data_IF_915583704789
#
_entry.id   IF_915583704789
#
_cell.length_a   1.000
_cell.length_b   1.000
_cell.length_c   1.000
_cell.angle_alpha   90.00
_cell.angle_beta   90.00
_cell.angle_gamma   90.00
#
_symmetry.space_group_name_H-M   'P 1'
#
loop_
_entity.id
_entity.type
_entity.pdbx_description
1 polymer ?
#
# COMPACT_ATOMS: atom_id res chain seq x y z
N UNK A 1 -6.54 -35.45 -10.46
CA UNK A 1 -4.89 -34.23 -10.76
C UNK A 1 -5.58 -33.16 -11.66
N UNK A 2 -5.09 -32.17 -11.39
CA UNK A 2 -4.71 -30.78 -11.65
C UNK A 2 -4.27 -30.32 -12.67
N UNK A 3 -4.18 -29.76 -14.00
CA UNK A 3 -2.95 -29.02 -14.45
C UNK A 3 -3.36 -27.44 -14.63
N UNK A 4 -2.40 -26.53 -13.80
CA UNK A 4 -2.74 -25.04 -13.74
C UNK A 4 -1.73 -24.20 -15.01
N UNK A 5 -2.52 -23.45 -15.76
CA UNK A 5 -1.87 -22.61 -16.45
C UNK A 5 -1.51 -20.88 -16.22
N UNK A 6 -1.97 -20.71 -14.68
CA UNK A 6 -2.18 -19.33 -14.46
C UNK A 6 -0.60 -18.35 -14.82
N UNK A 7 0.51 -18.93 -14.82
CA UNK A 7 1.55 -18.55 -15.52
C UNK A 7 1.76 -17.76 -17.01
N UNK A 8 1.38 -19.15 -18.00
CA UNK A 8 0.71 -18.65 -19.42
C UNK A 8 -0.10 -17.42 -19.06
N UNK A 9 -1.26 -17.29 -18.64
CA UNK A 9 -2.34 -16.54 -18.37
C UNK A 9 -2.04 -15.04 -17.91
N UNK A 10 -1.09 -14.97 -16.83
CA UNK A 10 -0.67 -13.97 -16.32
C UNK A 10 0.59 -13.11 -17.29
N UNK A 11 1.10 -13.88 -18.01
CA UNK A 11 2.28 -13.36 -19.22
C UNK A 11 1.72 -12.81 -20.45
N UNK A 12 0.39 -13.27 -20.38
CA UNK A 12 -0.32 -12.83 -21.37
C UNK A 12 -0.97 -11.49 -21.18
N UNK A 13 -1.64 -11.65 -20.18
CA UNK A 13 -1.60 -9.99 -19.24
C UNK A 13 -0.30 -8.99 -18.96
N UNK A 14 0.65 -9.77 -18.69
CA UNK A 14 1.83 -8.55 -19.65
C UNK A 14 1.81 -8.31 -20.52
N UNK A 15 1.64 -9.06 -21.68
CA UNK A 15 1.55 -8.43 -23.24
C UNK A 15 1.26 -7.75 -23.29
N UNK A 16 -0.19 -7.49 -22.92
CA UNK A 16 -1.47 -6.70 -22.99
C UNK A 16 -1.27 -5.28 -22.29
N UNK A 17 -0.40 -5.31 -21.03
CA UNK A 17 0.12 -4.35 -20.54
C UNK A 17 0.69 -3.66 -21.06
N UNK A 18 1.79 -4.28 -21.47
CA UNK A 18 2.93 -3.61 -22.46
C UNK A 18 2.41 -3.05 -23.68
N UNK A 19 2.09 -3.74 -24.48
CA UNK A 19 1.80 -3.45 -25.86
C UNK A 19 0.34 -2.20 -25.97
N UNK A 20 -0.03 -2.10 -24.79
CA UNK A 20 -1.36 -1.04 -24.61
C UNK A 20 -2.09 -0.89 -25.60
N UNK A 21 -2.52 -2.41 -26.34
CA UNK A 21 -3.09 -2.75 -27.29
C UNK A 21 -4.56 -2.41 -26.79
N UNK A 22 -5.43 -1.86 -27.47
CA UNK A 22 -7.29 -1.44 -26.95
C UNK A 22 -7.65 -0.65 -25.62
N UNK A 23 -6.51 -0.13 -25.45
CA UNK A 23 -6.48 0.53 -24.01
C UNK A 23 -7.34 1.49 -24.42
N UNK A 24 -8.22 1.59 -22.79
CA UNK A 24 -9.16 3.27 -23.48
C UNK A 24 -9.35 3.83 -22.15
N UNK A 25 -8.14 3.73 -21.16
CA UNK A 25 -7.95 4.04 -19.81
C UNK A 25 -6.31 4.88 -20.12
N UNK A 26 -6.04 5.99 -19.59
CA UNK A 26 -4.86 6.41 -19.69
C UNK A 26 -4.70 6.91 -18.28
N UNK A 27 -4.10 6.71 -17.43
CA UNK A 27 -3.08 7.39 -15.72
C UNK A 27 -2.45 8.05 -15.83
N UNK A 28 -2.65 9.13 -15.75
CA UNK A 28 -1.07 9.94 -15.20
C UNK A 28 -0.48 10.31 -14.02
N UNK A 29 0.27 9.95 -13.53
CA UNK A 29 0.81 9.75 -12.18
C UNK A 29 2.23 10.96 -11.87
N UNK A 30 2.50 11.22 -11.20
CA UNK A 30 3.34 12.16 -10.77
C UNK A 30 3.00 13.76 -10.77
N UNK A 31 3.72 14.99 -10.64
CA UNK A 31 2.91 16.10 -10.24
C UNK A 31 4.03 16.82 -11.41
N UNK A 32 2.93 17.83 -12.20
CA UNK A 32 3.33 18.47 -13.65
C UNK A 32 4.91 19.35 -12.80
N UNK A 33 5.60 19.00 -14.05
CA UNK A 33 4.90 18.86 -15.66
C UNK A 33 6.10 17.70 -15.73
N UNK A 34 6.65 16.72 -14.67
CA UNK A 34 6.80 15.74 -15.16
C UNK A 34 5.99 14.53 -14.84
N UNK A 35 5.02 14.40 -15.63
CA UNK A 35 3.82 13.51 -15.75
C UNK A 35 4.34 11.90 -16.58
N UNK A 36 4.12 10.86 -15.51
CA UNK A 36 4.13 9.68 -16.46
C UNK A 36 2.97 9.25 -17.13
N UNK A 37 3.15 8.41 -18.02
CA UNK A 37 1.88 8.02 -19.06
C UNK A 37 1.15 6.50 -18.30
N UNK A 38 0.50 6.23 -18.25
CA UNK A 38 0.26 4.26 -18.32
C UNK A 38 -0.91 3.97 -18.84
N UNK A 39 -0.94 3.41 -20.12
CA UNK A 39 -2.17 2.64 -20.60
C UNK A 39 -2.28 1.63 -19.85
N UNK A 40 -3.82 1.73 -19.63
CA UNK A 40 -4.54 0.46 -19.32
C UNK A 40 -5.64 -0.02 -19.54
N UNK A 41 -6.65 -0.66 -19.36
CA UNK A 41 -7.96 -1.73 -19.84
C UNK A 41 -9.20 -1.63 -18.39
N UNK A 42 -10.31 -0.99 -18.93
CA UNK A 42 -11.09 -0.99 -17.69
C UNK A 42 -11.44 -2.20 -17.32
N UNK A 43 -11.43 -3.40 -18.26
CA UNK A 43 -12.01 -4.69 -18.15
C UNK A 43 -10.93 -5.59 -17.29
N UNK A 44 -10.16 -5.21 -17.28
CA UNK A 44 -8.90 -5.67 -16.52
C UNK A 44 -9.11 -4.82 -15.04
N UNK A 45 -9.18 -3.55 -14.90
CA UNK A 45 -9.33 -2.74 -13.68
C UNK A 45 -10.63 -3.07 -12.53
N UNK A 46 -11.58 -3.14 -13.47
CA UNK A 46 -13.13 -3.89 -13.11
C UNK A 46 -12.72 -4.79 -12.17
N UNK A 47 -12.10 -6.03 -12.17
CA UNK A 47 -12.12 -7.08 -11.34
C UNK A 47 -10.56 -7.07 -10.46
N UNK A 48 -9.92 -5.96 -10.72
CA UNK A 48 -8.63 -6.15 -9.89
C UNK A 48 -8.26 -4.80 -9.79
N UNK A 49 -8.85 -3.75 -9.94
CA UNK A 49 -8.87 -2.40 -8.63
C UNK A 49 -10.43 -1.90 -9.14
N UNK A 50 -11.17 -2.26 -8.03
CA UNK A 50 -12.11 -1.46 -7.92
C UNK A 50 -12.28 0.04 -7.94
N UNK A 51 -11.34 0.55 -7.23
CA UNK A 51 -10.91 1.95 -7.05
C UNK A 51 -11.05 2.98 -8.44
N UNK A 52 -10.52 2.24 -9.16
CA UNK A 52 -9.62 2.56 -10.60
C UNK A 52 -11.09 2.78 -11.46
N UNK A 53 -11.38 1.69 -11.23
CA UNK A 53 -12.55 1.37 -12.48
C UNK A 53 -13.96 2.21 -12.17
N UNK A 54 -14.38 2.43 -10.41
CA UNK A 54 -15.36 3.39 -10.29
C UNK A 54 -14.86 5.15 -10.91
N UNK A 55 -13.42 5.19 -10.91
CA UNK A 55 -12.95 6.49 -11.19
C UNK A 55 -13.06 6.70 -12.83
N UNK A 56 -12.80 5.51 -13.26
CA UNK A 56 -13.14 5.46 -15.10
C UNK A 56 -14.78 5.81 -14.86
N UNK A 57 -15.43 5.07 -14.15
CA UNK A 57 -16.99 4.92 -14.53
C UNK A 57 -17.32 6.49 -14.16
N UNK A 58 -17.13 7.14 -13.81
CA UNK A 58 -17.82 8.68 -13.01
C UNK A 58 -17.02 9.61 -14.43
N UNK A 59 -15.97 9.47 -15.18
CA UNK A 59 -15.54 10.64 -16.34
C UNK A 59 -16.33 10.25 -17.49
N UNK A 60 -16.29 11.31 -18.12
CA UNK A 60 -17.39 11.68 -19.41
C UNK A 60 -16.21 11.58 -20.53
N UNK A 61 -16.59 11.08 -21.38
CA UNK A 61 -15.83 10.67 -23.03
C UNK A 61 -15.38 12.21 -23.35
N UNK A 62 -13.86 11.88 -23.28
CA UNK A 62 -13.28 13.83 -23.68
C UNK A 62 -12.59 13.77 -24.78
N UNK A 63 -12.45 12.64 -25.49
CA UNK A 63 -12.03 13.13 -27.09
C UNK A 63 -12.89 11.83 -28.38
N UNK A 64 -12.17 12.01 -29.29
CA UNK A 64 -13.35 10.96 -30.75
C UNK A 64 -12.32 9.52 -29.96
N UNK A 65 -11.69 9.31 -29.59
CA UNK A 65 -11.09 8.16 -29.68
C UNK A 65 -12.07 7.17 -28.29
N UNK A 66 -12.81 7.36 -27.72
CA UNK A 66 -13.43 7.15 -25.92
C UNK A 66 -12.61 6.86 -25.65
N UNK A 67 -11.38 8.19 -25.43
CA UNK A 67 -10.57 7.37 -24.13
C UNK A 67 -10.33 8.22 -22.92
N UNK A 68 -10.12 7.27 -21.78
CA UNK A 68 -10.85 8.36 -20.55
C UNK A 68 -9.35 8.50 -19.96
N UNK A 69 -8.68 9.75 -19.13
CA UNK A 69 -7.89 10.08 -18.32
C UNK A 69 -8.44 9.95 -17.28
N UNK A 70 -7.36 9.77 -16.34
CA UNK A 70 -7.50 9.46 -14.74
C UNK A 70 -5.92 9.91 -14.24
N UNK A 71 -6.65 11.11 -13.34
CA UNK A 71 -4.70 11.96 -13.35
C UNK A 71 -4.65 11.63 -11.61
N UNK A 72 -3.83 11.52 -11.15
CA UNK A 72 -3.21 10.85 -9.78
C UNK A 72 -1.88 11.33 -9.08
N UNK A 73 -1.49 12.91 -9.53
CA UNK A 73 -0.43 13.50 -9.31
C UNK A 73 0.37 13.48 -7.94
N UNK A 74 -0.46 13.09 -6.94
CA UNK A 74 0.27 12.72 -5.56
C UNK A 74 1.00 11.41 -5.53
N UNK A 75 0.85 10.38 -6.72
CA UNK A 75 1.32 9.26 -6.54
C UNK A 75 2.69 9.23 -7.48
N UNK A 76 4.24 8.18 -6.90
CA UNK A 76 5.21 8.07 -7.61
C UNK A 76 4.75 7.32 -8.33
N UNK A 77 5.47 7.57 -9.91
CA UNK A 77 5.13 6.77 -10.97
C UNK A 77 5.87 5.14 -10.53
N UNK A 78 7.14 5.44 -9.72
CA UNK A 78 7.85 4.65 -9.23
C UNK A 78 6.96 3.42 -8.19
N UNK A 79 6.07 3.65 -8.03
CA UNK A 79 5.08 2.85 -7.17
C UNK A 79 3.76 2.53 -8.18
N UNK A 80 3.20 3.55 -8.37
CA UNK A 80 2.28 3.28 -9.34
C UNK A 80 2.98 2.38 -10.87
N UNK A 81 3.81 2.00 -11.05
CA UNK A 81 4.45 0.91 -11.80
C UNK A 81 4.80 -0.55 -11.57
N UNK A 82 4.58 -0.42 -10.04
CA UNK A 82 4.58 -2.00 -8.77
C UNK A 82 2.92 -2.22 -9.20
N UNK A 83 2.22 -1.14 -8.53
CA UNK A 83 0.95 -1.23 -8.58
C UNK A 83 0.22 -2.42 -9.84
N UNK A 84 0.50 -1.36 -11.24
CA UNK A 84 -0.34 -1.50 -12.27
C UNK A 84 0.58 -3.38 -12.91
N UNK A 85 1.53 -3.28 -12.52
CA UNK A 85 2.28 -4.45 -12.76
C UNK A 85 1.40 -5.66 -11.71
N UNK A 86 1.27 -5.53 -10.63
CA UNK A 86 0.05 -6.46 -9.84
C UNK A 86 -0.89 -6.63 -10.31
N UNK A 87 -1.43 -5.47 -11.12
CA UNK A 87 -3.07 -5.61 -11.20
C UNK A 87 -3.28 -6.71 -12.24
N UNK A 88 -1.98 -6.45 -13.23
CA UNK A 88 -1.80 -7.48 -14.53
C UNK A 88 -1.54 -9.18 -14.36
N UNK A 89 -0.12 -8.96 -13.60
CA UNK A 89 0.92 -9.76 -13.43
C UNK A 89 0.57 -10.97 -12.04
N UNK A 90 -0.74 -9.89 -11.53
CA UNK A 90 -0.73 -10.85 -9.86
C UNK A 90 0.87 -11.21 -9.29
N UNK A 91 1.30 -10.44 -9.61
CA UNK A 91 2.73 -10.55 -8.67
C UNK A 91 3.37 -9.22 -8.05
N UNK A 92 3.97 -9.56 -6.93
CA UNK A 92 5.34 -8.69 -6.88
C UNK A 92 6.06 -9.49 -5.62
N UNK A 93 7.21 -8.80 -6.69
CA UNK A 93 9.13 -8.91 -6.07
C UNK A 93 9.13 -8.03 -5.06
N UNK A 94 9.34 -9.42 -3.96
CA UNK A 94 10.47 -8.33 -2.72
C UNK A 94 11.57 -8.53 -2.64
N UNK A 95 11.86 -9.00 -3.05
CA UNK A 95 13.84 -10.05 -3.10
C UNK A 95 14.53 -8.48 -3.72
N UNK A 96 15.57 -8.16 -2.39
CA UNK A 96 16.13 -7.26 -1.94
C UNK A 96 15.61 -6.04 -2.26
N UNK A 97 14.34 -5.71 -1.96
CA UNK A 97 13.55 -4.56 -1.73
C UNK A 97 14.06 -3.77 -0.51
N UNK A 98 13.91 -2.64 -0.07
CA UNK A 98 14.70 -2.01 1.06
C UNK A 98 13.43 -1.95 1.63
N UNK A 99 12.73 -2.16 3.27
CA UNK A 99 11.71 -2.17 4.19
C UNK A 99 11.17 -1.08 4.31
N UNK A 100 11.61 -0.14 3.76
CA UNK A 100 10.94 1.15 3.83
C UNK A 100 10.27 1.34 2.36
N UNK A 101 10.80 0.75 1.26
CA UNK A 101 10.25 0.87 -0.08
C UNK A 101 8.74 0.12 -0.42
N UNK A 102 9.06 -1.26 0.90
CA UNK A 102 7.76 -1.84 0.85
C UNK A 102 7.03 -1.47 1.75
N UNK A 103 7.18 -0.79 2.87
CA UNK A 103 6.07 -0.03 3.31
C UNK A 103 5.43 1.18 2.86
N UNK A 104 6.17 1.97 1.93
CA UNK A 104 5.79 2.90 0.87
C UNK A 104 4.85 2.32 -0.31
N UNK A 105 5.23 0.61 -0.72
CA UNK A 105 4.37 0.34 -1.46
C UNK A 105 2.68 0.22 -0.51
N UNK A 106 3.32 -0.76 0.42
CA UNK A 106 1.74 -0.46 1.43
C UNK A 106 1.01 0.45 1.59
N UNK A 107 1.52 2.02 1.52
CA UNK A 107 0.73 2.90 1.84
C UNK A 107 -0.10 2.77 0.39
N UNK A 108 0.72 2.56 -0.56
CA UNK A 108 0.34 2.95 -1.99
C UNK A 108 -1.09 2.29 -2.63
N UNK A 109 -0.53 0.71 -1.88
CA UNK A 109 -1.22 -0.28 -2.53
C UNK A 109 -3.09 -0.14 -1.55
N UNK A 110 -2.97 0.68 -0.29
CA UNK A 110 -4.14 1.15 0.47
C UNK A 110 -5.14 2.39 0.11
N UNK A 111 -4.29 3.47 -0.47
CA UNK A 111 -4.70 4.42 -1.18
C UNK A 111 -5.26 4.04 -2.35
N UNK A 112 -4.93 3.02 -3.72
CA UNK A 112 -5.51 1.95 -4.33
C UNK A 112 -6.69 1.20 -3.99
N UNK A 113 -6.99 0.67 -2.50
CA UNK A 113 -7.94 -0.11 -1.99
C UNK A 113 -7.58 -1.63 -2.58
N UNK A 114 -6.50 -2.15 -2.97
CA UNK A 114 -5.87 -3.51 -3.25
C UNK A 114 -5.47 -4.52 -1.85
N UNK A 115 -7.16 -4.55 -1.68
CA UNK A 115 -7.19 -5.11 -0.07
C UNK A 115 -6.45 -6.72 0.14
N UNK A 116 -6.08 -7.21 -1.17
CA UNK A 116 -4.93 -8.57 -1.12
C UNK A 116 -4.22 -8.09 -1.36
N UNK A 117 -3.03 -7.44 -1.49
CA UNK A 117 -1.72 -6.45 -1.92
C UNK A 117 -1.33 -6.33 -0.55
N UNK A 118 -2.49 -5.19 -0.01
CA UNK A 118 -2.39 -4.64 1.11
C UNK A 118 -2.08 -5.97 2.56
N UNK A 119 -3.21 -6.60 2.70
CA UNK A 119 -2.96 -8.06 3.47
C UNK A 119 -1.36 -8.64 2.95
N UNK A 120 -1.15 -9.05 2.07
CA UNK A 120 0.05 -9.52 2.10
C UNK A 120 1.36 -9.32 2.62
N UNK A 121 1.34 -7.81 2.14
CA UNK A 121 2.49 -6.92 2.25
C UNK A 121 2.87 -6.68 4.11
N UNK A 122 1.50 -6.38 4.39
CA UNK A 122 1.53 -6.37 6.11
C UNK A 122 1.90 -7.14 6.62
N UNK A 123 1.58 -8.77 6.33
CA UNK A 123 1.99 -10.18 6.87
C UNK A 123 3.25 -10.15 6.78
N UNK A 124 4.04 -9.63 5.38
CA UNK A 124 5.88 -9.98 5.04
C UNK A 124 6.33 -9.10 6.36
N UNK A 125 5.84 -7.35 6.34
CA UNK A 125 6.26 -6.66 7.18
C UNK A 125 6.16 -7.28 8.22
N UNK A 126 5.77 -7.89 8.63
CA UNK A 126 4.88 -8.04 10.58
C UNK A 126 6.12 -9.16 10.71
N UNK A 127 5.82 -10.13 10.10
CA UNK A 127 6.53 -11.16 10.32
C UNK A 127 8.35 -11.72 9.96
N UNK A 128 8.54 -10.23 9.12
CA UNK A 128 9.70 -10.45 8.45
C UNK A 128 10.81 -8.98 9.14
N UNK A 129 9.94 -8.33 9.33
CA UNK A 129 10.55 -6.98 9.68
C UNK A 129 10.06 -5.83 10.62
N UNK A 130 9.97 -6.87 12.14
CA UNK A 130 9.21 -6.07 13.35
C UNK A 130 10.14 -5.24 13.81
N UNK A 131 11.43 -5.49 14.03
CA UNK A 131 12.31 -4.42 14.23
C UNK A 131 12.51 -3.12 13.58
N UNK A 132 12.20 -3.15 12.32
CA UNK A 132 12.27 -2.28 11.11
C UNK A 132 10.57 -1.42 11.95
N UNK A 133 9.68 -1.81 12.09
CA UNK A 133 8.18 -1.09 12.56
C UNK A 133 8.23 -0.61 13.21
N UNK A 134 9.18 -0.91 14.31
CA UNK A 134 9.38 -0.67 16.05
C UNK A 134 10.10 0.66 16.01
N UNK A 135 11.13 0.66 14.90
CA UNK A 135 12.07 2.10 14.48
C UNK A 135 11.39 2.89 14.18
N UNK A 136 10.75 2.56 13.27
CA UNK A 136 9.93 3.86 11.90
C UNK A 136 8.63 3.91 12.51
N UNK A 137 8.13 3.17 13.74
CA UNK A 137 6.66 3.48 13.96
C UNK A 137 5.90 5.42 13.82
N UNK A 138 6.71 6.18 13.87
CA UNK A 138 6.63 7.87 13.76
C UNK A 138 5.96 7.74 12.37
N UNK A 139 7.15 6.93 10.89
CA UNK A 139 6.19 7.05 9.67
C UNK A 139 4.95 6.40 9.49
N UNK A 140 4.98 5.29 10.38
CA UNK A 140 4.10 4.12 10.38
C UNK A 140 2.89 4.91 11.00
N UNK A 141 2.61 5.72 12.25
CA UNK A 141 1.32 6.26 12.59
C UNK A 141 1.26 7.24 11.36
N UNK A 142 1.93 8.02 10.97
CA UNK A 142 1.81 9.31 9.98
C UNK A 142 0.85 8.87 8.90
N UNK A 143 0.41 7.48 8.23
CA UNK A 143 -0.05 6.73 7.44
C UNK A 143 -1.23 6.48 7.93
N UNK A 144 -2.33 7.07 8.63
CA UNK A 144 -3.13 6.92 9.25
C UNK A 144 -3.99 5.49 8.52
N UNK A 145 -3.99 5.28 7.21
CA UNK A 145 -4.04 4.30 6.61
C UNK A 145 -3.82 2.59 6.91
N UNK A 146 -2.18 2.72 6.51
CA UNK A 146 -0.99 1.66 7.09
C UNK A 146 -1.49 1.23 8.42
N UNK A 147 -1.32 2.43 9.35
CA UNK A 147 -1.92 1.81 10.85
C UNK A 147 -2.81 1.35 10.96
N UNK A 148 -3.90 1.87 10.89
CA UNK A 148 -5.41 1.09 10.51
C UNK A 148 -5.42 -0.22 10.22
N UNK A 149 -4.70 -0.54 8.98
CA UNK A 149 -4.56 -1.84 8.11
C UNK A 149 -3.70 -2.47 9.04
N UNK A 150 -2.81 -2.31 9.30
CA UNK A 150 -2.36 -3.00 10.69
C UNK A 150 -2.57 -3.53 11.84
N UNK A 151 -3.78 -3.05 12.49
CA UNK A 151 -3.86 -2.89 13.93
C UNK A 151 -4.78 -3.51 13.54
N UNK A 152 -6.21 -3.34 12.48
CA UNK A 152 -7.30 -4.28 12.50
C UNK A 152 -6.75 -5.55 12.25
N UNK A 153 -5.85 -6.26 11.95
CA UNK A 153 -5.95 -7.83 11.55
C UNK A 153 -5.92 -8.85 12.41
N UNK A 154 -7.26 -9.71 12.57
CA UNK A 154 -7.54 -10.67 13.45
C UNK A 154 -6.60 -11.35 13.09
N UNK A 155 -6.23 -11.88 12.08
CA UNK A 155 -5.60 -13.42 11.68
C UNK A 155 -3.95 -13.46 11.99
N UNK A 156 -3.50 -11.89 12.59
CA UNK A 156 -1.86 -12.23 12.37
C UNK A 156 -1.96 -12.74 14.08
N UNK A 157 -2.62 -13.15 15.01
CA UNK A 157 -2.43 -13.60 16.18
C UNK A 157 -1.84 -12.88 17.05
N UNK A 158 -1.50 -11.74 16.79
CA UNK A 158 -1.17 -10.52 17.46
C UNK A 158 -1.77 -10.12 18.17
N UNK A 159 -1.67 -10.51 19.64
CA UNK A 159 -2.34 -9.91 20.94
C UNK A 159 -2.14 -8.33 20.74
N UNK A 160 -3.58 -8.13 20.96
CA UNK A 160 -3.25 -6.28 21.10
C UNK A 160 -2.71 -6.02 22.22
N UNK A 161 -1.98 -6.23 22.88
CA UNK A 161 -1.01 -6.06 24.05
C UNK A 161 -0.23 -5.98 23.02
N UNK A 162 0.42 -6.60 22.47
CA UNK A 162 2.18 -6.35 21.47
C UNK A 162 1.56 -4.96 20.62
N UNK A 163 -0.05 -4.98 20.05
CA UNK A 163 0.69 -3.56 19.27
C UNK A 163 0.52 -2.46 20.06
N UNK A 164 -0.25 -2.53 21.43
CA UNK A 164 -0.21 -1.62 22.29
C UNK A 164 1.08 -1.58 23.03
N UNK A 165 1.96 -2.65 22.98
CA UNK A 165 3.39 -2.36 23.75
C UNK A 165 4.16 -1.60 22.68
N UNK A 166 3.78 -1.66 21.51
CA UNK A 166 4.60 -1.15 20.39
C UNK A 166 4.17 0.67 20.21
N UNK A 167 3.10 0.77 20.70
CA UNK A 167 2.63 1.98 20.15
C UNK A 167 2.93 2.77 21.84
N UNK A 168 2.68 2.01 22.99
CA UNK A 168 3.69 2.57 24.37
C UNK A 168 4.82 2.80 24.70
N UNK A 169 5.82 2.01 23.91
CA UNK A 169 7.21 1.97 23.59
C UNK A 169 7.53 3.15 22.26
N UNK A 170 6.84 3.30 21.48
CA UNK A 170 7.47 4.59 20.64
C UNK A 170 7.02 6.01 21.23
N UNK A 171 5.84 5.81 21.78
CA UNK A 171 5.86 7.22 22.75
C UNK A 171 6.42 7.60 22.98
N UNK A 172 7.02 6.99 24.42
CA UNK A 172 7.96 6.37 25.28
C UNK A 172 9.77 7.02 25.01
N UNK A 173 9.86 6.49 23.53
CA UNK A 173 10.81 6.92 22.89
C UNK A 173 10.89 8.61 22.23
N UNK A 174 9.66 9.33 22.27
CA UNK A 174 9.30 10.27 21.47
C UNK A 174 9.81 11.61 22.91
N UNK A 175 9.42 10.81 24.11
CA UNK A 175 9.66 11.94 25.37
C UNK A 175 10.67 11.55 26.18
N UNK A 176 12.17 11.68 25.93
CA UNK A 176 13.12 11.38 26.89
C UNK A 176 12.98 11.90 28.15
N UNK A 177 11.61 12.52 28.98
CA UNK A 177 11.76 12.31 30.53
C UNK A 177 11.11 10.97 30.99
N UNK A 178 10.58 10.11 29.73
CA UNK A 178 9.64 8.92 30.03
C UNK A 178 10.83 7.83 30.30
N UNK A 179 10.60 7.43 31.72
CA UNK A 179 11.67 5.64 32.10
C UNK A 179 11.63 5.05 30.68
N UNK A 180 12.55 4.19 30.19
CA UNK A 180 12.74 3.25 29.45
C UNK A 180 12.02 1.89 29.53
N UNK A 181 12.33 1.88 30.87
CA UNK A 181 11.47 0.45 31.21
C UNK A 181 9.46 0.91 31.82
N UNK A 182 8.93 -0.16 31.47
CA UNK A 182 7.53 -0.15 31.56
C UNK A 182 6.85 0.01 33.03
N UNK A 183 7.56 -1.16 33.61
CA UNK A 183 6.84 -1.26 35.00
C UNK A 183 7.38 -0.25 35.84
N UNK A 184 8.61 0.61 35.62
CA UNK A 184 8.64 1.89 36.29
C UNK A 184 7.87 2.83 36.32
N UNK A 185 6.53 2.73 35.44
CA UNK A 185 5.65 4.39 34.86
C UNK A 185 4.67 3.94 36.22
N UNK A 186 4.49 5.22 36.56
CA UNK A 186 3.40 6.14 36.76
C UNK A 186 2.50 6.10 36.45
N UNK A 187 0.94 7.05 36.71
CA UNK A 187 -0.17 7.43 36.24
C UNK A 187 -0.21 8.63 35.55
N UNK A 188 1.65 9.82 36.23
CA UNK A 188 1.60 10.82 35.65
C UNK A 188 2.64 10.37 33.84
N UNK A 189 2.97 9.54 33.83
CA UNK A 189 3.93 8.97 32.94
C UNK A 189 3.14 8.43 31.70
N UNK A 190 2.33 7.89 31.78
CA UNK A 190 0.96 7.26 31.12
C UNK A 190 0.33 9.05 30.12
N UNK A 191 0.04 10.10 31.77
CA UNK A 191 -0.74 10.96 31.13
C UNK A 191 0.58 11.72 30.31
N UNK A 192 1.50 11.99 30.42
CA UNK A 192 2.33 12.57 29.87
C UNK A 192 2.54 11.45 28.30
N UNK A 193 2.57 10.15 28.25
CA UNK A 193 2.18 9.73 27.07
C UNK A 193 0.92 9.99 26.48
N UNK A 194 0.08 10.47 27.12
CA UNK A 194 -1.27 10.69 25.97
C UNK A 194 -1.33 11.78 25.76
N UNK A 195 -0.45 12.56 26.19
CA UNK A 195 -0.24 14.41 25.65
C UNK A 195 0.58 13.80 24.27
N UNK A 196 1.79 12.89 24.24
CA UNK A 196 2.29 12.59 23.43
C UNK A 196 2.06 11.57 22.13
N UNK A 197 0.72 10.97 21.86
CA UNK A 197 0.02 10.27 21.22
C UNK A 197 -1.32 10.96 20.44
#
# INVERSE_FOLDING_TARGET
MTLNFYENLSNDYVKLLESGNEHNIIIEVGEPPVMQTFKAHSTVLCYRCSYLYDEFKKLTINNNENIKIIQKPQISAKFFNIIIKYIYEAMVNLEKVETSIIFDLLVTANQFQLEELVARLQTFLIENHPSWLKLNFSKIYNSKAALVSIIQREDLQLEESKVWNYVIQWGAAQNKTLPSNLDDWNEKDFQILKNTI
#
